data_IF_851062763544
#
_entry.id   IF_851062763544
#
_cell.length_a   1.000
_cell.length_b   1.000
_cell.length_c   1.000
_cell.angle_alpha   90.00
_cell.angle_beta   90.00
_cell.angle_gamma   90.00
#
_symmetry.space_group_name_H-M   'P 1'
#
loop_
_entity.id
_entity.type
_entity.pdbx_description
1 polymer ?
#
# COMPACT_ATOMS: atom_id res chain seq x y z
N UNK A 1 29.25 49.95 -1.98
CA UNK A 1 29.06 48.70 -1.23
C UNK A 1 28.24 48.46 -0.56
N UNK A 2 26.94 47.51 -0.52
CA UNK A 2 25.87 47.63 -1.89
C UNK A 2 24.87 47.29 -1.40
N UNK A 3 23.72 47.49 -1.86
CA UNK A 3 21.92 47.78 -1.49
C UNK A 3 21.76 46.66 -2.42
N UNK A 4 21.44 45.54 -1.51
CA UNK A 4 20.50 44.58 -2.27
C UNK A 4 19.25 44.79 -2.49
N UNK A 5 18.30 45.12 -3.43
CA UNK A 5 17.33 45.11 -4.04
C UNK A 5 16.89 43.86 -4.12
N UNK A 6 15.66 43.70 -3.28
CA UNK A 6 14.81 42.59 -3.08
C UNK A 6 14.11 41.58 -4.33
N UNK A 7 14.79 41.00 -5.78
CA UNK A 7 13.79 40.05 -6.22
C UNK A 7 12.52 39.76 -5.96
N UNK A 8 11.21 40.87 -5.91
CA UNK A 8 10.16 40.26 -5.83
C UNK A 8 9.71 39.54 -7.61
N UNK A 9 9.80 37.97 -7.28
CA UNK A 9 9.30 37.58 -8.72
C UNK A 9 7.83 37.63 -8.95
N UNK A 10 7.21 38.61 -9.87
CA UNK A 10 6.39 39.03 -10.33
C UNK A 10 5.13 37.92 -10.58
N UNK A 11 4.35 37.16 -9.72
CA UNK A 11 3.42 36.28 -10.42
C UNK A 11 2.62 36.52 -11.67
N UNK A 12 2.61 36.19 -12.99
CA UNK A 12 1.80 36.48 -13.44
C UNK A 12 0.30 36.63 -13.00
N UNK A 13 -0.12 38.26 -13.45
CA UNK A 13 -1.54 38.18 -12.54
C UNK A 13 -2.71 37.51 -13.67
N UNK A 14 -3.05 36.15 -13.54
CA UNK A 14 -4.13 35.48 -14.00
C UNK A 14 -5.32 36.50 -14.51
N UNK A 15 -5.17 36.45 -15.96
CA UNK A 15 -6.35 36.86 -16.69
C UNK A 15 -7.88 36.89 -16.59
N UNK A 16 -8.20 35.59 -16.31
CA UNK A 16 -9.22 35.27 -15.56
C UNK A 16 -9.79 35.75 -13.68
N UNK A 17 -8.76 35.86 -13.53
CA UNK A 17 -8.76 36.53 -11.81
C UNK A 17 -9.95 37.67 -11.95
N UNK A 18 -9.92 38.60 -12.83
CA UNK A 18 -10.98 39.97 -13.00
C UNK A 18 -12.07 39.19 -13.30
N UNK A 19 -12.77 38.11 -13.52
CA UNK A 19 -13.78 37.69 -14.25
C UNK A 19 -14.51 36.83 -13.32
N UNK A 20 -13.34 36.08 -12.33
CA UNK A 20 -13.70 34.56 -11.81
C UNK A 20 -13.60 34.68 -10.49
N UNK A 21 -12.95 36.07 -9.77
CA UNK A 21 -12.39 36.03 -8.37
C UNK A 21 -10.98 35.26 -8.34
N UNK A 22 -10.24 35.64 -7.19
CA UNK A 22 -9.17 34.71 -7.12
C UNK A 22 -8.72 33.54 -6.59
N UNK A 23 -9.81 32.57 -7.01
CA UNK A 23 -10.27 31.36 -6.40
C UNK A 23 -10.37 31.32 -4.94
N UNK A 24 -9.64 31.93 -4.02
CA UNK A 24 -9.48 31.70 -2.73
C UNK A 24 -11.21 31.42 -2.13
N UNK A 25 -11.78 32.35 -2.44
CA UNK A 25 -13.09 32.25 -2.17
C UNK A 25 -13.79 30.60 -2.39
N UNK A 26 -13.31 30.03 -3.35
CA UNK A 26 -13.85 28.93 -3.26
C UNK A 26 -13.10 27.39 -2.77
N UNK A 27 -12.07 27.99 -1.98
CA UNK A 27 -11.77 26.82 -1.13
C UNK A 27 -12.36 27.37 0.42
N UNK A 28 -12.94 28.34 0.75
CA UNK A 28 -13.51 28.87 1.98
C UNK A 28 -15.05 27.96 2.13
N UNK A 29 -14.90 26.44 1.84
CA UNK A 29 -16.19 25.56 2.11
C UNK A 29 -16.04 25.43 3.35
N UNK A 30 -17.07 26.35 4.28
CA UNK A 30 -17.47 25.85 5.58
C UNK A 30 -17.73 23.87 5.25
N UNK A 31 -16.61 23.16 5.85
CA UNK A 31 -17.10 22.02 5.83
C UNK A 31 -17.31 21.95 7.30
N UNK A 32 -18.87 21.12 7.65
CA UNK A 32 -18.98 21.03 9.33
C UNK A 32 -18.02 20.33 9.88
N UNK A 33 -17.55 21.16 10.74
CA UNK A 33 -16.91 20.77 12.36
C UNK A 33 -16.47 19.33 12.54
N UNK A 34 -18.07 18.79 12.40
CA UNK A 34 -18.41 17.53 12.74
C UNK A 34 -17.78 16.04 11.84
N UNK A 35 -17.23 15.68 12.74
CA UNK A 35 -16.37 14.27 11.85
C UNK A 35 -17.65 13.42 11.20
N UNK A 36 -17.03 13.56 9.64
CA UNK A 36 -17.47 12.73 8.73
C UNK A 36 -18.15 11.27 8.91
N UNK A 37 -17.38 10.70 10.28
CA UNK A 37 -17.72 9.45 10.71
C UNK A 37 -18.58 9.84 11.98
N UNK A 38 -19.02 8.67 12.15
CA UNK A 38 -20.00 8.25 13.52
C UNK A 38 -18.86 7.75 14.33
N UNK A 39 -19.36 7.90 15.82
CA UNK A 39 -17.98 7.28 16.64
C UNK A 39 -17.76 5.89 16.32
N UNK A 40 -19.50 4.97 16.12
CA UNK A 40 -18.82 3.93 15.94
C UNK A 40 -17.88 3.20 14.65
N UNK A 41 -18.48 3.92 13.53
CA UNK A 41 -17.28 3.87 12.64
C UNK A 41 -15.70 4.25 12.87
N UNK A 42 -15.52 5.40 13.30
CA UNK A 42 -14.49 5.89 13.93
C UNK A 42 -13.79 4.87 14.78
N UNK A 43 -13.99 3.86 15.83
CA UNK A 43 -13.93 3.15 16.31
C UNK A 43 -13.52 1.86 15.16
N UNK A 44 -14.52 1.49 14.65
CA UNK A 44 -14.66 0.05 14.01
C UNK A 44 -12.89 0.28 12.97
N UNK A 45 -12.88 1.93 12.38
CA UNK A 45 -11.67 1.75 11.34
C UNK A 45 -10.18 2.04 12.18
N UNK A 46 -10.35 2.25 13.44
CA UNK A 46 -9.11 2.19 14.62
C UNK A 46 -9.15 0.68 14.73
N UNK A 47 -10.06 -0.02 14.51
CA UNK A 47 -9.98 -1.41 14.68
C UNK A 47 -9.18 -1.93 14.02
N UNK A 48 -9.38 -2.18 12.39
CA UNK A 48 -9.03 -2.16 11.01
C UNK A 48 -7.67 -1.96 11.10
N UNK A 49 -7.09 -0.49 11.52
CA UNK A 49 -5.94 -0.15 11.68
C UNK A 49 -5.09 -0.92 12.08
N UNK A 50 -5.41 -0.64 13.38
CA UNK A 50 -4.28 -1.62 14.54
C UNK A 50 -4.44 -3.34 13.94
N UNK A 51 -5.52 -4.09 13.39
CA UNK A 51 -5.25 -5.50 12.89
C UNK A 51 -4.33 -5.39 11.66
N UNK A 52 -4.63 -4.40 10.68
CA UNK A 52 -3.28 -3.74 9.61
C UNK A 52 -1.81 -3.64 9.89
N UNK A 53 -1.98 -3.22 10.72
CA UNK A 53 -0.70 -2.72 11.44
C UNK A 53 0.26 -4.18 12.31
N UNK A 54 -0.96 -5.17 13.20
CA UNK A 54 -0.22 -6.14 13.47
C UNK A 54 0.39 -7.15 12.48
N UNK A 55 -0.06 -6.87 11.06
CA UNK A 55 0.24 -8.33 10.15
C UNK A 55 1.60 -8.34 9.72
N UNK A 56 2.52 -9.49 9.57
CA UNK A 56 3.87 -9.49 9.75
C UNK A 56 3.99 -10.48 8.39
N UNK A 57 4.63 -9.91 7.61
CA UNK A 57 5.31 -10.90 6.49
C UNK A 57 6.21 -11.35 6.70
N UNK A 58 5.87 -13.31 6.38
CA UNK A 58 6.90 -14.14 6.85
C UNK A 58 7.74 -14.58 5.39
N UNK A 59 8.84 -15.01 5.64
CA UNK A 59 9.23 -15.30 4.44
C UNK A 59 10.02 -17.43 4.64
N UNK A 60 9.41 -18.01 3.97
CA UNK A 60 10.58 -19.33 4.70
C UNK A 60 11.51 -19.89 3.63
N UNK A 61 12.17 -19.59 4.31
CA UNK A 61 13.37 -20.84 2.88
C UNK A 61 13.23 -21.96 2.44
N UNK A 62 12.33 -23.40 3.16
CA UNK A 62 12.20 -23.99 3.02
C UNK A 62 11.38 -24.21 1.63
N UNK A 63 10.24 -23.71 2.37
CA UNK A 63 8.85 -23.78 1.19
C UNK A 63 8.93 -22.67 -0.09
N UNK A 64 9.85 -21.83 0.03
CA UNK A 64 9.77 -20.90 -0.45
C UNK A 64 8.67 -19.86 -0.52
N UNK A 65 7.86 -19.91 0.89
CA UNK A 65 6.39 -19.19 0.81
C UNK A 65 6.35 -17.82 1.50
N UNK A 66 5.90 -16.90 1.02
CA UNK A 66 5.88 -15.09 1.81
C UNK A 66 4.63 -15.24 1.53
N UNK A 67 4.51 -14.52 2.92
CA UNK A 67 2.95 -14.13 3.23
C UNK A 67 2.23 -13.34 4.34
N UNK A 68 1.46 -12.99 4.67
CA UNK A 68 0.45 -12.58 5.58
C UNK A 68 1.01 -13.39 7.03
N UNK A 69 1.82 -13.46 8.17
CA UNK A 69 1.34 -13.73 9.59
C UNK A 69 1.16 -15.54 8.79
N UNK A 70 2.75 -15.52 8.33
CA UNK A 70 3.34 -17.45 8.25
C UNK A 70 3.76 -17.63 9.79
N UNK A 71 3.44 -18.72 9.92
CA UNK A 71 3.78 -19.26 11.04
C UNK A 71 5.07 -19.44 11.07
N UNK A 72 5.71 -18.92 11.59
CA UNK A 72 7.73 -19.24 11.33
C UNK A 72 7.90 -19.61 12.83
N UNK A 73 8.42 -21.07 12.86
CA UNK A 73 9.11 -21.45 14.27
C UNK A 73 10.62 -21.01 14.69
N UNK A 74 11.82 -20.90 12.97
CA UNK A 74 12.75 -20.35 13.20
C UNK A 74 12.54 -18.97 12.11
N UNK A 75 13.91 -18.17 12.45
CA UNK A 75 13.84 -16.92 11.77
C UNK A 75 13.53 -17.35 9.90
N UNK A 76 13.95 -18.36 10.02
CA UNK A 76 14.22 -19.01 8.37
C UNK A 76 13.25 -20.33 7.82
N UNK A 77 12.54 -20.94 8.95
CA UNK A 77 11.67 -21.63 8.69
C UNK A 77 10.31 -21.77 9.50
N UNK A 78 8.87 -21.84 8.28
CA UNK A 78 7.31 -22.03 9.23
C UNK A 78 7.93 -23.70 9.84
N UNK A 79 6.56 -23.49 10.85
CA UNK A 79 6.40 -24.45 11.61
C UNK A 79 6.19 -25.99 10.63
N UNK A 80 5.77 -25.82 9.33
CA UNK A 80 5.81 -27.02 8.80
C UNK A 80 7.14 -27.71 8.30
N UNK A 81 7.70 -26.72 7.26
CA UNK A 81 9.14 -27.03 7.38
C UNK A 81 10.17 -27.32 8.49
N UNK A 82 9.90 -26.42 9.70
CA UNK A 82 10.89 -26.95 10.93
C UNK A 82 9.97 -28.32 11.82
N UNK A 83 8.98 -28.87 11.35
CA UNK A 83 8.59 -30.03 11.56
C UNK A 83 8.81 -31.70 10.73
N UNK A 84 9.32 -30.86 9.32
CA UNK A 84 9.29 -32.21 8.46
C UNK A 84 10.71 -32.75 8.14
N UNK A 85 11.03 -33.74 8.95
CA UNK A 85 12.29 -34.39 9.02
C UNK A 85 12.53 -35.71 7.90
N UNK A 86 11.35 -35.97 7.27
CA UNK A 86 11.30 -37.32 6.61
C UNK A 86 11.51 -37.06 4.88
N UNK A 87 11.93 -36.21 4.77
CA UNK A 87 12.00 -36.11 3.44
C UNK A 87 13.57 -35.27 3.03
N UNK A 88 14.28 -36.21 2.58
CA UNK A 88 15.66 -35.98 2.36
C UNK A 88 15.89 -34.43 1.22
N UNK A 89 14.58 -34.52 0.23
CA UNK A 89 14.75 -33.47 -1.12
C UNK A 89 13.36 -32.63 -0.48
N UNK A 90 13.32 -31.58 -0.26
CA UNK A 90 11.87 -30.75 -0.23
C UNK A 90 11.70 -30.61 -1.57
N UNK A 91 10.05 -30.10 -1.94
CA UNK A 91 9.42 -29.60 -2.95
C UNK A 91 10.12 -28.21 -3.20
N UNK A 92 10.51 -27.30 -2.82
CA UNK A 92 10.97 -25.92 -3.20
C UNK A 92 11.98 -25.92 -3.15
N UNK A 93 13.34 -26.98 -3.06
CA UNK A 93 14.95 -26.91 -2.40
C UNK A 93 15.39 -26.71 -3.74
N UNK A 94 16.31 -26.19 -3.93
CA UNK A 94 17.89 -26.50 -4.88
C UNK A 94 18.23 -27.93 -5.10
N UNK A 95 17.61 -28.75 -4.74
CA UNK A 95 17.70 -30.36 -4.87
C UNK A 95 16.77 -30.96 -5.52
N UNK A 96 15.44 -30.29 -5.71
CA UNK A 96 14.73 -30.90 -6.14
C UNK A 96 14.39 -30.27 -7.96
N UNK A 97 15.26 -29.57 -8.22
CA UNK A 97 15.69 -28.86 -9.66
C UNK A 97 14.40 -28.19 -10.19
N UNK A 98 13.01 -27.65 -9.07
CA UNK A 98 12.24 -27.60 -9.38
C UNK A 98 12.53 -26.20 -10.46
N UNK A 99 12.17 -26.06 -11.70
CA UNK A 99 12.41 -25.17 -12.67
C UNK A 99 10.79 -24.52 -12.72
N UNK A 100 10.43 -23.27 -12.05
CA UNK A 100 10.01 -22.16 -11.84
C UNK A 100 10.17 -21.57 -13.03
N UNK A 101 9.18 -21.83 -13.95
CA UNK A 101 9.37 -21.41 -15.56
C UNK A 101 9.34 -19.73 -15.55
N UNK A 102 10.39 -19.00 -16.28
CA UNK A 102 10.51 -17.62 -16.33
C UNK A 102 8.84 -17.44 -16.51
N UNK A 103 8.72 -15.81 -15.50
CA UNK A 103 7.56 -15.67 -15.32
C UNK A 103 6.56 -15.08 -16.55
N UNK A 104 5.30 -15.39 -17.39
CA UNK A 104 5.45 -15.15 -18.22
C UNK A 104 5.48 -13.64 -18.81
N UNK A 105 5.75 -13.55 -20.23
CA UNK A 105 5.84 -11.85 -20.45
C UNK A 105 4.31 -10.93 -20.13
N UNK A 106 3.18 -11.72 -19.75
CA UNK A 106 1.84 -11.05 -19.76
C UNK A 106 1.64 -10.64 -18.34
N UNK A 107 2.45 -11.22 -17.55
CA UNK A 107 2.98 -11.40 -16.33
C UNK A 107 3.74 -9.65 -15.57
N UNK A 108 4.84 -9.61 -16.42
CA UNK A 108 6.14 -9.05 -16.12
C UNK A 108 5.80 -7.10 -16.33
N UNK A 109 6.26 -6.49 -15.38
CA UNK A 109 6.26 -5.11 -15.16
C UNK A 109 4.79 -4.54 -15.25
N UNK A 110 3.79 -5.61 -14.51
CA UNK A 110 2.86 -4.69 -14.25
C UNK A 110 2.95 -3.49 -13.35
N UNK A 111 1.91 -2.67 -13.20
CA UNK A 111 1.35 -1.63 -12.39
C UNK A 111 1.35 -1.70 -11.32
N UNK A 112 1.70 -1.36 -10.03
CA UNK A 112 0.82 -1.27 -8.51
C UNK A 112 -0.53 -1.69 -9.14
N UNK A 113 -1.88 -0.94 -9.45
CA UNK A 113 -2.47 -1.75 -9.74
C UNK A 113 -3.50 -3.23 -10.10
N UNK A 114 -2.16 -3.63 -11.64
CA UNK A 114 -2.31 -4.58 -12.38
C UNK A 114 -1.96 -5.60 -11.19
N UNK A 115 -0.75 -5.81 -10.37
CA UNK A 115 -0.39 -6.40 -9.84
C UNK A 115 -0.94 -6.77 -8.16
N UNK A 116 -1.85 -6.18 -7.35
CA UNK A 116 -3.19 -5.82 -6.68
C UNK A 116 -3.88 -6.71 -7.51
N UNK A 117 -4.65 -6.77 -8.55
CA UNK A 117 -5.72 -7.13 -9.13
C UNK A 117 -5.57 -8.59 -8.96
N UNK A 118 -4.27 -9.03 -9.77
CA UNK A 118 -3.82 -10.52 -9.55
C UNK A 118 -2.62 -11.09 -8.74
N UNK A 119 -2.73 -9.95 -7.39
CA UNK A 119 -2.15 -10.78 -6.05
C UNK A 119 -2.79 -11.81 -5.50
N UNK A 120 -1.97 -12.63 -4.64
CA UNK A 120 -2.58 -13.77 -3.92
C UNK A 120 -3.00 -13.03 -2.76
N UNK A 121 -2.87 -11.42 -2.69
CA UNK A 121 -2.34 -10.98 -1.16
C UNK A 121 -4.47 -10.49 -1.47
N UNK A 122 -5.05 -10.48 -0.05
CA UNK A 122 -6.29 -10.38 0.39
C UNK A 122 -6.66 -8.57 -0.31
N UNK A 123 -7.24 -8.41 -1.68
CA UNK A 123 -7.23 -7.16 -1.72
C UNK A 123 -7.93 -6.03 -1.09
N UNK A 124 -7.77 -4.92 0.03
CA UNK A 124 -8.50 -4.05 0.95
C UNK A 124 -8.68 -2.71 -0.09
N UNK A 125 -9.73 -2.95 -0.96
CA UNK A 125 -10.37 -1.81 -1.64
C UNK A 125 -11.49 -0.65 -0.75
N UNK A 126 -10.43 0.89 -0.09
CA UNK A 126 -12.02 1.26 0.39
C UNK A 126 -12.67 2.22 -0.21
N UNK A 127 -13.46 1.83 -0.73
CA UNK A 127 -14.19 2.84 -1.80
C UNK A 127 -15.03 3.70 -0.82
N UNK A 128 -14.84 5.13 -1.21
CA UNK A 128 -15.36 6.23 -0.87
C UNK A 128 -16.71 6.50 -1.58
N UNK A 129 -18.00 6.71 -1.08
CA UNK A 129 -18.93 7.54 -1.46
C UNK A 129 -19.34 8.35 -0.94
N UNK A 130 -18.52 9.39 -2.41
CA UNK A 130 -19.19 10.88 -1.82
C UNK A 130 -20.42 11.00 -2.78
N UNK A 131 -21.92 11.08 -2.47
CA UNK A 131 -22.76 11.53 -2.88
C UNK A 131 -22.53 13.30 -3.20
N UNK A 132 -22.80 13.54 -4.87
CA UNK A 132 -23.43 14.83 -5.35
C UNK A 132 -24.87 14.87 -5.07
#
# INVERSE_FOLDING_TARGET
LGDEGEGAEQQPVDEYDAVFGDSADLLDVHLPEDSALSPREAAAIRTVNEKLADLTIGHCAGCREEGFDVKMKTPTLCTRCSGDTANDVRKWSDENNTNPCAVPPELQNLTDMEEMLISRCKTVMQVRYTKG
#
